data_IF_117031390089
#
_entry.id   IF_117031390089
#
_cell.length_a   1.000
_cell.length_b   1.000
_cell.length_c   1.000
_cell.angle_alpha   90.00
_cell.angle_beta   90.00
_cell.angle_gamma   90.00
#
_symmetry.space_group_name_H-M   'P 1'
#
loop_
_entity.id
_entity.type
_entity.pdbx_description
1 polymer ?
#
# COMPACT_ATOMS: atom_id res chain seq x y z
N UNK A 1 25.46 26.00 -10.85
CA UNK A 1 25.61 25.93 -9.04
C UNK A 1 24.15 25.67 -9.01
N UNK A 2 23.79 23.99 -8.95
CA UNK A 2 22.77 23.70 -8.67
C UNK A 2 22.23 24.20 -6.95
N UNK A 3 20.96 25.07 -7.59
CA UNK A 3 20.64 25.00 -5.69
C UNK A 3 19.88 23.94 -5.09
N UNK A 4 20.56 23.83 -4.01
CA UNK A 4 20.01 22.76 -3.63
C UNK A 4 19.26 22.91 -2.51
N UNK A 5 17.73 22.74 -2.99
CA UNK A 5 16.51 22.83 -1.87
C UNK A 5 16.70 22.38 -0.35
N UNK A 6 16.53 23.11 0.62
CA UNK A 6 16.78 21.94 1.30
C UNK A 6 15.19 21.64 2.44
N UNK A 7 14.97 20.78 2.38
CA UNK A 7 13.64 20.10 3.08
C UNK A 7 14.14 20.16 4.33
N UNK A 8 13.51 20.87 5.37
CA UNK A 8 13.49 21.41 6.94
C UNK A 8 11.86 20.50 7.43
N UNK A 9 12.19 19.48 8.40
CA UNK A 9 10.99 19.02 9.35
C UNK A 9 11.18 19.80 10.61
N UNK A 10 9.82 20.23 11.36
CA UNK A 10 9.94 21.34 12.76
C UNK A 10 8.85 21.10 13.23
N UNK A 11 9.00 21.06 14.26
CA UNK A 11 7.99 20.80 15.29
C UNK A 11 7.26 22.55 15.52
N UNK A 12 5.98 22.58 15.34
CA UNK A 12 5.87 24.08 16.03
C UNK A 12 4.28 23.85 16.62
N UNK A 13 3.99 24.48 17.80
CA UNK A 13 2.67 23.86 18.73
C UNK A 13 2.52 22.94 18.91
N UNK A 14 3.66 21.82 19.05
CA UNK A 14 3.39 20.64 19.11
C UNK A 14 2.47 19.83 18.11
N UNK A 15 2.76 20.37 16.65
CA UNK A 15 2.85 19.99 15.45
C UNK A 15 3.74 19.83 14.50
N UNK A 16 3.55 18.84 13.60
CA UNK A 16 4.71 18.56 12.34
C UNK A 16 4.58 19.36 11.57
N UNK A 17 5.22 20.11 10.57
CA UNK A 17 5.59 21.64 9.56
C UNK A 17 6.94 21.05 8.76
N UNK A 18 6.85 20.95 7.71
CA UNK A 18 7.32 20.30 6.29
C UNK A 18 7.65 22.53 5.75
N UNK A 19 9.25 22.36 5.85
CA UNK A 19 9.23 23.74 5.12
C UNK A 19 10.43 23.62 4.28
N UNK A 20 10.58 24.29 3.04
CA UNK A 20 11.18 23.94 2.20
C UNK A 20 11.87 25.34 1.76
N UNK A 21 13.14 25.56 1.53
CA UNK A 21 13.68 26.79 1.21
C UNK A 21 13.10 28.32 2.03
N UNK A 22 12.81 27.66 3.43
CA UNK A 22 12.40 29.03 4.50
C UNK A 22 10.85 28.77 4.27
N UNK A 23 9.90 28.37 3.28
CA UNK A 23 8.93 28.42 3.09
C UNK A 23 7.55 27.51 3.62
N UNK A 24 6.92 27.44 4.51
CA UNK A 24 6.12 26.62 5.26
C UNK A 24 5.39 26.18 3.78
N UNK A 25 5.59 24.98 3.77
CA UNK A 25 4.89 23.78 2.41
C UNK A 25 3.39 23.28 3.01
N UNK A 26 4.03 22.46 4.08
CA UNK A 26 2.54 21.63 4.80
C UNK A 26 2.67 22.02 6.04
N UNK A 27 1.54 21.96 7.17
CA UNK A 27 1.39 21.95 8.04
C UNK A 27 0.22 21.21 8.87
N UNK A 28 0.72 19.86 9.81
CA UNK A 28 -0.18 18.74 9.75
C UNK A 28 -0.93 19.25 11.01
N UNK A 29 -2.29 18.54 10.76
CA UNK A 29 -3.26 18.91 12.14
C UNK A 29 -3.16 17.39 13.09
N UNK A 30 -2.21 16.72 12.73
CA UNK A 30 -2.00 15.40 13.48
C UNK A 30 -0.65 15.14 13.08
N UNK A 31 0.21 14.79 14.19
CA UNK A 31 1.57 14.18 13.89
C UNK A 31 1.96 12.86 13.35
N UNK A 32 0.76 11.96 13.61
CA UNK A 32 0.86 10.14 13.34
C UNK A 32 0.49 10.37 11.85
N UNK A 33 -0.39 11.31 10.91
CA UNK A 33 -0.39 11.60 9.91
C UNK A 33 0.96 12.29 8.87
N UNK A 34 1.26 13.47 10.03
CA UNK A 34 2.57 13.82 9.29
C UNK A 34 3.60 12.85 9.31
N UNK A 35 4.04 11.72 10.28
CA UNK A 35 4.95 10.97 10.32
C UNK A 35 4.97 10.15 9.06
N UNK A 36 3.91 9.35 9.10
CA UNK A 36 3.78 8.65 7.70
C UNK A 36 3.80 9.68 6.69
N UNK A 37 3.45 10.10 6.22
CA UNK A 37 3.26 11.11 4.73
C UNK A 37 4.68 11.57 4.52
N UNK A 38 5.62 12.04 5.59
CA UNK A 38 7.21 12.22 5.49
C UNK A 38 7.75 11.52 5.11
N UNK A 39 7.59 10.10 6.17
CA UNK A 39 8.50 8.91 5.71
C UNK A 39 7.89 8.12 4.63
N UNK A 40 6.94 8.12 4.15
CA UNK A 40 6.47 7.57 2.52
C UNK A 40 7.14 8.13 1.66
N UNK A 41 7.27 9.74 1.66
CA UNK A 41 7.62 10.45 0.33
C UNK A 41 9.31 10.58 0.59
N UNK A 42 10.40 10.58 1.38
CA UNK A 42 11.36 10.28 1.65
C UNK A 42 11.84 8.60 1.35
N UNK A 43 10.86 7.87 1.03
CA UNK A 43 10.76 6.50 0.90
C UNK A 43 10.38 5.84 -0.85
N UNK A 44 10.21 7.00 -1.45
CA UNK A 44 9.56 7.38 -2.91
C UNK A 44 8.74 6.47 -2.92
N UNK A 45 7.85 6.08 -1.97
CA UNK A 45 6.61 5.34 -1.62
C UNK A 45 4.75 5.77 -2.28
N UNK A 46 4.53 5.27 -3.39
CA UNK A 46 3.16 5.76 -3.72
C UNK A 46 2.58 4.82 -3.13
N UNK A 47 1.62 5.94 -1.82
CA UNK A 47 0.58 4.97 -0.95
C UNK A 47 -0.82 4.32 -1.53
N UNK A 48 -1.48 5.30 -2.86
CA UNK A 48 -2.48 4.36 -3.18
C UNK A 48 -1.73 3.14 -3.98
N UNK A 49 -0.78 3.57 -4.38
CA UNK A 49 -0.86 2.17 -5.35
C UNK A 49 0.13 0.79 -4.70
N UNK A 50 0.39 1.14 -3.51
CA UNK A 50 1.05 -0.07 -2.12
C UNK A 50 -0.52 -0.21 -1.45
N UNK A 51 -1.75 0.45 -1.06
CA UNK A 51 -2.61 0.16 -0.88
C UNK A 51 -3.43 -0.57 -1.65
N UNK A 52 -3.81 -0.52 -3.16
CA UNK A 52 -4.23 -1.07 -4.27
C UNK A 52 -3.15 -2.42 -4.29
N UNK A 53 -2.16 -2.39 -3.85
CA UNK A 53 -1.21 -3.53 -4.46
C UNK A 53 -1.91 -4.87 -3.01
N UNK A 54 -1.96 -4.11 -1.59
CA UNK A 54 -2.26 -4.88 -0.75
C UNK A 54 -3.97 -5.49 -0.61
N UNK A 55 -4.34 -4.76 -1.06
CA UNK A 55 -5.73 -4.94 -1.24
C UNK A 55 -6.23 -6.00 -2.20
N UNK A 56 -5.17 -6.03 -3.02
CA UNK A 56 -5.56 -6.88 -4.69
C UNK A 56 -4.77 -8.46 -3.53
N UNK A 57 -3.89 -8.43 -2.73
CA UNK A 57 -3.06 -9.49 -2.29
C UNK A 57 -3.84 -10.11 -1.42
N UNK A 58 -4.82 -9.37 -0.44
CA UNK A 58 -5.87 -9.80 0.11
C UNK A 58 -6.95 -10.55 -0.43
N UNK A 59 -7.52 -9.91 -1.59
CA UNK A 59 -8.48 -10.13 -2.23
C UNK A 59 -7.89 -11.66 -3.09
N UNK A 60 -6.57 -12.02 -3.83
CA UNK A 60 -6.07 -13.29 -3.97
C UNK A 60 -6.02 -14.09 -3.20
N UNK A 61 -5.21 -13.98 -1.95
CA UNK A 61 -5.01 -14.84 -0.70
C UNK A 61 -7.06 -15.73 -0.63
N UNK A 62 -7.87 -14.75 -0.45
CA UNK A 62 -9.23 -14.84 -0.36
C UNK A 62 -9.76 -15.78 -1.23
N UNK A 63 -9.52 -15.80 -2.27
CA UNK A 63 -9.98 -16.14 -3.36
C UNK A 63 -9.22 -17.59 -3.55
N UNK A 64 -7.65 -17.51 -3.38
CA UNK A 64 -7.33 -19.32 -3.57
C UNK A 64 -7.24 -20.00 -2.80
N UNK A 65 -7.18 -19.75 -1.23
CA UNK A 65 -7.32 -20.27 -0.06
C UNK A 65 -8.76 -20.11 0.51
N UNK A 66 -9.91 -20.09 0.25
CA UNK A 66 -11.28 -20.36 0.94
C UNK A 66 -11.23 -20.67 1.90
N UNK A 67 -10.13 -21.46 2.52
CA UNK A 67 -10.04 -22.50 3.89
C UNK A 67 -9.88 -20.47 4.87
N UNK A 68 -9.05 -19.67 3.70
CA UNK A 68 -8.58 -18.89 5.09
C UNK A 68 -9.57 -17.48 5.67
N UNK A 69 -11.14 -17.34 3.90
CA UNK A 69 -11.43 -16.57 4.16
C UNK A 69 -12.08 -16.20 5.48
N UNK A 70 -12.60 -16.93 6.12
CA UNK A 70 -13.27 -16.50 7.72
C UNK A 70 -12.73 -15.81 8.26
N UNK A 71 -10.94 -16.39 8.51
CA UNK A 71 -10.17 -15.60 9.24
C UNK A 71 -9.78 -14.32 8.73
N UNK A 72 -9.71 -14.22 7.50
CA UNK A 72 -9.24 -13.00 6.84
C UNK A 72 -10.61 -11.84 6.74
N UNK A 73 -11.72 -12.53 6.76
CA UNK A 73 -13.23 -11.70 6.97
C UNK A 73 -12.66 -11.21 8.57
N UNK A 74 -13.04 -11.79 9.46
CA UNK A 74 -12.66 -11.50 11.02
C UNK A 74 -11.31 -10.01 11.04
N UNK A 75 -10.70 -9.76 10.24
CA UNK A 75 -9.52 -9.03 10.32
C UNK A 75 -9.98 -7.75 9.72
N UNK A 76 -11.09 -7.93 8.58
CA UNK A 76 -11.38 -6.81 8.05
C UNK A 76 -13.18 -6.64 8.04
N UNK A 77 -13.33 -4.83 7.69
CA UNK A 77 -14.15 -4.45 7.79
C UNK A 77 -15.73 -5.26 6.86
N UNK A 78 -16.47 -5.22 7.62
CA UNK A 78 -17.63 -5.90 7.63
C UNK A 78 -17.84 -5.61 5.47
N UNK A 79 -18.35 -6.56 4.85
CA UNK A 79 -18.53 -6.15 3.65
C UNK A 79 -17.16 -6.14 2.55
N UNK A 80 -15.97 -5.97 3.12
CA UNK A 80 -14.70 -5.51 2.44
C UNK A 80 -15.11 -6.78 1.54
N UNK A 81 -15.04 -7.99 1.74
CA UNK A 81 -14.47 -9.14 0.63
C UNK A 81 -15.42 -9.19 -0.36
N UNK A 82 -16.61 -8.70 -0.27
CA UNK A 82 -17.89 -8.45 -1.08
C UNK A 82 -17.54 -7.24 -2.07
N UNK A 83 -17.22 -6.59 -1.61
CA UNK A 83 -16.44 -5.29 -2.36
C UNK A 83 -15.26 -5.18 -2.99
N UNK A 84 -14.36 -6.04 -2.30
CA UNK A 84 -13.17 -6.62 -3.27
C UNK A 84 -13.45 -7.44 -4.43
N UNK A 85 -14.70 -8.40 -4.23
CA UNK A 85 -14.89 -9.47 -5.34
C UNK A 85 -15.49 -8.65 -6.27
N UNK A 86 -16.56 -7.57 -6.21
CA UNK A 86 -17.10 -6.59 -7.33
C UNK A 86 -15.47 -6.29 -7.80
N UNK A 87 -14.90 -5.68 -6.94
CA UNK A 87 -13.93 -4.65 -7.60
C UNK A 87 -12.53 -5.29 -8.27
N UNK A 88 -12.12 -6.85 -8.23
CA UNK A 88 -11.24 -7.23 -8.35
C UNK A 88 -11.18 -8.67 -9.30
N UNK A 89 -12.40 -9.15 -9.55
CA UNK A 89 -13.00 -10.32 -9.98
C UNK A 89 -12.47 -10.27 -11.47
N UNK A 90 -12.42 -9.17 -11.94
CA UNK A 90 -12.25 -9.01 -13.60
C UNK A 90 -10.49 -9.82 -13.87
N UNK A 91 -10.01 -9.37 -13.16
CA UNK A 91 -8.60 -9.29 -12.83
C UNK A 91 -8.03 -10.65 -11.96
N UNK A 92 -8.58 -11.81 -12.93
CA UNK A 92 -8.24 -12.94 -12.17
C UNK A 92 -7.00 -13.43 -12.66
N UNK A 93 -5.57 -13.61 -11.09
CA UNK A 93 -4.39 -14.03 -11.64
C UNK A 93 -4.21 -15.22 -12.56
N UNK A 94 -3.74 -14.95 -13.65
CA UNK A 94 -3.10 -16.48 -14.45
C UNK A 94 -1.85 -16.24 -14.11
N UNK A 95 -1.95 -17.15 -13.11
CA UNK A 95 -0.93 -18.19 -12.50
C UNK A 95 -0.44 -19.05 -13.33
N UNK A 96 1.53 -18.60 -14.30
CA UNK A 96 1.72 -19.81 -14.79
C UNK A 96 2.05 -20.92 -13.99
N UNK A 97 0.86 -21.93 -14.94
CA UNK A 97 1.17 -23.52 -14.32
C UNK A 97 2.68 -23.68 -14.58
N UNK A 98 3.13 -24.20 -13.37
CA UNK A 98 3.99 -24.56 -12.74
C UNK A 98 4.54 -25.98 -13.18
N UNK A 99 4.82 -26.62 -14.59
CA UNK A 99 5.88 -27.24 -14.96
C UNK A 99 4.86 -28.82 -15.22
N UNK A 100 4.56 -28.98 -16.58
CA UNK A 100 4.90 -30.47 -16.46
C UNK A 100 6.12 -31.17 -16.32
N UNK A 101 6.74 -32.05 -15.71
CA UNK A 101 7.92 -32.04 -15.76
C UNK A 101 7.93 -33.58 -17.19
N UNK A 102 8.04 -33.58 -18.13
CA UNK A 102 9.10 -34.14 -18.94
C UNK A 102 8.60 -35.63 -18.98
N UNK A 103 7.96 -36.12 -19.91
CA UNK A 103 8.30 -37.70 -20.53
C UNK A 103 9.90 -37.87 -20.61
N UNK A 104 10.10 -38.66 -20.29
CA UNK A 104 11.53 -39.49 -20.66
C UNK A 104 11.12 -40.97 -20.74
N UNK A 105 11.34 -41.41 -22.19
CA UNK A 105 11.16 -42.50 -22.70
C UNK A 105 11.96 -43.37 -22.57
N UNK A 106 11.94 -44.91 -21.98
CA UNK A 106 12.99 -45.65 -22.04
C UNK A 106 12.42 -47.17 -23.14
#
# INVERSE_FOLDING_TARGET
>A
MQKSCQKIVRIEDGLIAEIYDGLLYRHFTDNDTALRELLMEDVGLDFDGILQTYEKLIHDLAASFPQLRPRIAEQLPEGWLEWAEESYSDDAPTLPSRNASAQVTG
#
